data_IF_470099264259
#
_entry.id   IF_470099264259
#
_cell.length_a   1.000
_cell.length_b   1.000
_cell.length_c   1.000
_cell.angle_alpha   90.00
_cell.angle_beta   90.00
_cell.angle_gamma   90.00
#
_symmetry.space_group_name_H-M   'P 1'
#
loop_
_entity.id
_entity.type
_entity.pdbx_description
1 polymer ?
#
# COMPACT_ATOMS: atom_id res chain seq x y z
N UNK A 1 -45.39 -50.46 7.82
CA UNK A 1 -44.59 -49.81 8.81
C UNK A 1 -43.09 -50.28 9.18
N UNK A 2 -42.46 -49.83 8.34
CA UNK A 2 -41.24 -50.03 8.74
C UNK A 2 -40.29 -48.78 7.58
N UNK A 3 -40.19 -47.47 8.59
CA UNK A 3 -40.08 -45.84 8.10
C UNK A 3 -37.89 -46.22 8.43
N UNK A 4 -37.28 -47.10 7.90
CA UNK A 4 -35.60 -47.04 8.35
C UNK A 4 -35.03 -45.73 7.65
N UNK A 5 -35.31 -44.16 8.51
CA UNK A 5 -34.84 -43.00 8.17
C UNK A 5 -33.26 -43.16 7.74
N UNK A 6 -32.46 -43.47 6.54
CA UNK A 6 -30.73 -42.78 6.66
C UNK A 6 -30.40 -42.06 7.50
N UNK A 7 -29.72 -42.23 8.20
CA UNK A 7 -28.68 -40.85 8.23
C UNK A 7 -28.68 -39.68 7.38
N UNK A 8 -28.99 -38.27 7.15
CA UNK A 8 -28.71 -37.81 6.21
C UNK A 8 -27.03 -37.32 6.58
N UNK A 9 -26.19 -37.78 6.39
CA UNK A 9 -25.01 -37.52 6.03
C UNK A 9 -24.54 -35.65 6.01
N UNK A 10 -24.83 -34.87 6.88
CA UNK A 10 -24.18 -33.54 6.78
C UNK A 10 -22.69 -33.57 6.17
N UNK A 11 -22.69 -33.14 4.74
CA UNK A 11 -21.74 -33.10 4.14
C UNK A 11 -20.71 -31.73 5.11
N UNK A 12 -19.71 -32.28 5.25
CA UNK A 12 -18.62 -30.87 5.73
C UNK A 12 -19.16 -29.62 4.72
N UNK A 13 -19.50 -28.90 4.99
CA UNK A 13 -19.63 -27.56 4.38
C UNK A 13 -18.11 -26.88 3.80
N UNK A 14 -17.88 -27.11 2.77
CA UNK A 14 -16.79 -27.07 1.65
C UNK A 14 -16.52 -25.41 2.36
N UNK A 15 -16.15 -25.38 3.18
CA UNK A 15 -15.44 -24.04 3.54
C UNK A 15 -14.81 -23.35 2.56
N UNK A 16 -15.39 -22.06 1.83
CA UNK A 16 -14.41 -21.06 0.85
C UNK A 16 -12.94 -21.30 0.99
N UNK A 17 -12.42 -22.28 0.61
CA UNK A 17 -10.59 -21.87 0.28
C UNK A 17 -10.25 -20.43 -0.09
N UNK A 18 -9.68 -19.97 1.51
CA UNK A 18 -9.24 -18.81 1.04
C UNK A 18 -7.85 -18.75 0.01
N UNK A 19 -7.80 -18.08 -0.70
CA UNK A 19 -6.57 -17.75 -1.62
C UNK A 19 -5.61 -16.89 -1.23
N UNK A 20 -4.17 -17.06 -1.10
CA UNK A 20 -3.22 -16.35 -0.68
C UNK A 20 -2.79 -15.23 -1.87
N UNK A 21 -2.74 -14.47 -1.73
CA UNK A 21 -2.68 -12.99 -2.34
C UNK A 21 -1.27 -12.49 -2.37
N UNK A 22 -0.58 -12.48 -1.34
CA UNK A 22 0.92 -11.87 -0.98
C UNK A 22 1.11 -12.35 0.71
N UNK A 23 2.43 -11.89 0.42
CA UNK A 23 2.78 -12.40 2.46
C UNK A 23 4.14 -11.04 2.38
N UNK A 24 4.24 -10.48 3.53
CA UNK A 24 5.00 -9.95 4.09
C UNK A 24 6.00 -10.96 5.17
N UNK A 25 6.39 -9.91 6.13
CA UNK A 25 7.55 -10.34 6.95
C UNK A 25 6.60 -10.81 8.22
N UNK A 26 5.30 -10.33 9.04
CA UNK A 26 4.75 -10.49 9.67
C UNK A 26 3.10 -11.24 9.54
N UNK A 27 2.47 -10.98 8.21
CA UNK A 27 1.20 -11.50 7.88
C UNK A 27 0.75 -11.95 6.25
N UNK A 28 0.12 -12.71 6.17
CA UNK A 28 0.01 -12.67 4.73
C UNK A 28 -1.54 -11.93 4.12
N UNK A 29 -1.63 -12.23 3.00
CA UNK A 29 -3.12 -11.31 2.63
C UNK A 29 -3.42 -12.66 1.70
N UNK A 30 -4.57 -12.82 2.33
CA UNK A 30 -6.15 -13.89 1.81
C UNK A 30 -6.64 -12.88 1.04
N UNK A 31 -7.57 -13.74 0.13
CA UNK A 31 -9.03 -13.40 -0.50
C UNK A 31 -9.55 -14.53 -0.46
N UNK A 32 -11.37 -14.28 -0.28
CA UNK A 32 -12.25 -15.29 -0.66
C UNK A 32 -12.67 -15.38 -2.31
N UNK A 33 -12.74 -16.09 -2.85
CA UNK A 33 -13.47 -16.40 -4.07
C UNK A 33 -13.45 -15.43 -5.21
N UNK A 34 -12.16 -14.61 -5.04
CA UNK A 34 -12.24 -13.37 -6.29
C UNK A 34 -13.06 -12.58 -5.77
N UNK A 35 -13.46 -12.01 -4.52
CA UNK A 35 -14.33 -11.36 -3.80
C UNK A 35 -13.93 -9.95 -4.02
N UNK A 36 -14.28 -8.85 -3.38
CA UNK A 36 -13.83 -7.66 -3.44
C UNK A 36 -13.24 -7.49 -2.42
N UNK A 37 -13.14 -8.23 -1.23
CA UNK A 37 -12.72 -8.03 -0.22
C UNK A 37 -11.17 -8.86 0.56
N UNK A 38 -9.84 -7.81 1.05
CA UNK A 38 -8.97 -8.78 0.97
C UNK A 38 -8.62 -9.21 2.79
N UNK A 39 -8.33 -9.68 3.04
CA UNK A 39 -7.76 -10.23 4.91
C UNK A 39 -6.54 -10.36 4.49
N UNK A 40 -5.94 -9.37 5.81
CA UNK A 40 -4.33 -9.44 6.52
C UNK A 40 -4.55 -10.59 7.53
N UNK A 41 -3.71 -11.17 7.74
CA UNK A 41 -3.34 -12.43 8.89
C UNK A 41 -2.42 -12.61 9.12
N UNK A 42 -2.27 -12.06 10.37
CA UNK A 42 -0.88 -12.56 11.00
C UNK A 42 -0.62 -14.11 10.98
N UNK A 43 1.10 -13.99 11.34
CA UNK A 43 1.40 -15.63 11.17
C UNK A 43 1.37 -15.92 12.52
N UNK A 44 1.80 -15.17 13.37
CA UNK A 44 1.54 -15.62 15.30
C UNK A 44 0.39 -14.62 15.72
N UNK A 45 0.74 -15.07 17.13
CA UNK A 45 -0.54 -14.54 18.26
C UNK A 45 0.12 -13.52 18.67
N UNK A 46 1.49 -13.24 18.52
CA UNK A 46 2.13 -12.37 19.30
C UNK A 46 2.22 -10.89 18.15
N UNK A 47 1.90 -10.88 17.31
CA UNK A 47 1.72 -9.59 16.33
C UNK A 47 0.21 -9.28 16.39
N UNK A 48 -0.63 -10.16 17.47
CA UNK A 48 -2.08 -9.71 17.24
C UNK A 48 -2.23 -8.10 17.46
N UNK A 49 -1.30 -7.47 18.39
CA UNK A 49 -1.33 -5.86 19.05
C UNK A 49 -1.29 -5.44 17.84
N UNK A 50 0.10 -5.40 16.83
CA UNK A 50 0.85 -4.81 15.69
C UNK A 50 -0.71 -4.91 14.66
N UNK A 51 -1.02 -5.69 14.40
CA UNK A 51 -2.45 -5.75 13.51
C UNK A 51 -3.30 -5.48 13.56
N UNK A 52 -4.03 -5.31 15.48
CA UNK A 52 -5.10 -4.50 15.60
C UNK A 52 -5.18 -3.07 15.60
N UNK A 53 -3.85 -2.53 16.14
CA UNK A 53 -2.89 -1.37 15.60
C UNK A 53 -3.21 -0.85 14.06
N UNK A 54 -2.77 -1.28 13.68
CA UNK A 54 -2.63 -1.35 11.85
C UNK A 54 -3.88 -0.91 11.18
N UNK A 55 -5.11 -2.30 11.94
CA UNK A 55 -6.78 -2.20 11.85
C UNK A 55 -7.10 -0.62 11.92
N UNK A 56 -6.60 0.57 13.45
CA UNK A 56 -7.22 1.29 14.22
C UNK A 56 -6.71 2.56 12.94
N UNK A 57 -4.98 2.83 12.85
CA UNK A 57 -4.69 3.51 11.90
C UNK A 57 -5.24 3.47 10.45
N UNK A 58 -5.41 2.32 9.84
CA UNK A 58 -6.11 2.52 8.66
C UNK A 58 -7.54 3.38 8.93
N UNK A 59 -8.28 2.84 9.41
CA UNK A 59 -9.75 3.28 10.35
C UNK A 59 -9.76 4.95 10.21
N UNK A 60 -8.48 5.30 11.13
CA UNK A 60 -8.17 6.88 11.07
C UNK A 60 -8.08 7.72 10.07
N UNK A 61 -7.13 7.06 9.62
CA UNK A 61 -6.60 8.13 7.85
C UNK A 61 -7.57 7.23 7.01
N UNK A 62 -8.26 6.42 7.11
CA UNK A 62 -8.93 6.03 5.74
C UNK A 62 -10.71 7.33 5.98
N UNK A 63 -10.77 7.54 7.01
CA UNK A 63 -11.65 8.49 7.33
C UNK A 63 -11.19 10.07 6.99
N UNK A 64 -10.00 10.56 7.42
CA UNK A 64 -9.48 11.63 7.42
C UNK A 64 -8.92 12.42 6.01
N UNK A 65 -8.19 11.19 5.22
CA UNK A 65 -7.62 11.44 3.89
C UNK A 65 -7.85 11.03 2.92
N UNK A 66 -8.78 9.87 2.50
CA UNK A 66 -9.46 9.20 1.41
C UNK A 66 -10.34 9.79 0.77
N UNK A 67 -11.20 11.20 1.15
CA UNK A 67 -12.09 11.84 0.74
C UNK A 67 -11.37 12.44 -0.41
N UNK A 68 -11.35 12.79 -2.31
CA UNK A 68 -11.67 13.51 -3.20
C UNK A 68 -9.69 12.96 -3.35
N UNK A 69 -9.34 12.06 -3.00
CA UNK A 69 -7.70 12.04 -2.92
C UNK A 69 -7.34 11.34 -4.28
N UNK A 70 -6.39 11.46 -5.15
CA UNK A 70 -5.76 10.46 -6.09
C UNK A 70 -5.45 9.36 -5.65
N UNK A 71 -4.71 9.17 -5.14
CA UNK A 71 -4.34 7.77 -4.29
C UNK A 71 -5.55 7.38 -3.07
N UNK A 72 -5.95 6.13 -3.13
CA UNK A 72 -7.27 5.94 -2.58
C UNK A 72 -6.41 4.82 -1.17
N UNK A 73 -7.16 4.94 -0.57
CA UNK A 73 -7.02 4.11 0.77
C UNK A 73 -7.72 3.07 1.07
N UNK A 74 -7.25 1.51 0.76
CA UNK A 74 -8.46 0.41 1.21
C UNK A 74 -9.11 0.79 2.11
N UNK A 75 -10.60 0.55 2.20
CA UNK A 75 -11.55 0.21 3.41
C UNK A 75 -11.46 -0.06 4.52
N UNK A 76 -11.48 0.10 5.25
CA UNK A 76 -11.37 -1.16 6.46
C UNK A 76 -12.29 -1.18 6.67
N UNK A 77 -12.67 -2.33 7.19
CA UNK A 77 -14.04 -3.58 7.76
C UNK A 77 -14.06 -3.34 9.16
N UNK A 78 -13.62 -4.64 8.96
CA UNK A 78 -13.72 -5.41 10.66
C UNK A 78 -12.17 -6.29 11.10
N UNK A 79 -11.93 -6.12 12.01
CA UNK A 79 -10.71 -6.80 13.08
C UNK A 79 -11.46 -7.81 13.26
N UNK A 80 -10.56 -8.90 13.89
CA UNK A 80 -11.51 -9.89 14.56
C UNK A 80 -10.11 -10.84 14.76
N UNK A 81 -10.10 -10.58 16.40
CA UNK A 81 -8.84 -11.90 16.81
C UNK A 81 -9.57 -13.29 17.66
N UNK A 82 -9.27 -14.44 16.98
CA UNK A 82 -10.71 -15.77 17.40
C UNK A 82 -9.67 -16.07 19.06
N UNK A 83 -8.69 -15.87 19.21
CA UNK A 83 -8.39 -15.72 21.02
C UNK A 83 -9.36 -15.32 22.02
N UNK A 84 -9.72 -14.29 21.80
CA UNK A 84 -10.00 -13.74 22.91
C UNK A 84 -11.64 -13.31 22.14
N UNK A 85 -12.30 -13.54 20.89
CA UNK A 85 -13.12 -13.67 20.15
C UNK A 85 -14.03 -11.72 20.24
N UNK A 86 -12.67 -11.01 19.91
CA UNK A 86 -13.12 -9.62 20.06
C UNK A 86 -13.34 -9.18 18.57
N UNK A 87 -14.17 -8.49 17.74
CA UNK A 87 -14.52 -7.84 17.11
C UNK A 87 -14.82 -6.22 17.01
N UNK A 88 -13.93 -5.81 16.29
CA UNK A 88 -13.96 -4.24 15.86
C UNK A 88 -14.66 -4.51 14.52
N UNK A 89 -15.60 -3.49 13.99
CA UNK A 89 -15.93 -3.07 13.10
C UNK A 89 -16.27 -1.67 12.74
N UNK A 90 -15.58 -1.00 11.51
CA UNK A 90 -16.55 0.47 11.56
C UNK A 90 -17.65 -0.01 10.93
N UNK A 91 -18.86 1.05 11.98
CA UNK A 91 -20.59 1.40 11.53
C UNK A 91 -20.46 1.10 10.08
N UNK A 92 -21.05 0.24 9.45
CA UNK A 92 -21.76 0.18 8.02
C UNK A 92 -22.86 -0.50 7.72
N UNK A 93 -22.90 -0.55 6.37
CA UNK A 93 -24.12 -1.40 5.72
C UNK A 93 -23.43 -2.72 5.37
N UNK A 94 -22.33 -2.84 5.62
CA UNK A 94 -21.99 -4.85 5.09
C UNK A 94 -21.52 -4.69 6.84
N UNK A 95 -22.13 -5.75 7.41
CA UNK A 95 -21.69 -6.12 8.98
C UNK A 95 -21.12 -7.57 8.95
N UNK A 96 -19.70 -7.25 9.09
CA UNK A 96 -18.93 -8.52 9.80
C UNK A 96 -19.44 -8.87 10.45
N UNK A 97 -19.16 -10.26 11.12
CA UNK A 97 -20.06 -11.17 12.00
C UNK A 97 -18.34 -11.73 12.35
N UNK A 98 -18.17 -12.56 13.40
CA UNK A 98 -17.42 -13.37 14.08
C UNK A 98 -17.82 -14.61 13.40
N UNK A 99 -18.77 -14.99 12.83
CA UNK A 99 -19.02 -15.92 12.11
C UNK A 99 -19.09 -15.81 10.39
N UNK A 100 -18.80 -14.81 9.69
CA UNK A 100 -18.02 -13.95 8.61
C UNK A 100 -16.99 -14.54 8.36
N UNK A 101 -15.76 -14.48 9.83
CA UNK A 101 -14.62 -15.01 9.70
C UNK A 101 -14.44 -16.01 9.80
N UNK A 102 -15.47 -16.64 10.73
CA UNK A 102 -15.44 -18.44 10.67
C UNK A 102 -16.15 -19.37 9.59
N UNK A 103 -16.80 -19.07 9.03
CA UNK A 103 -16.83 -19.39 7.67
C UNK A 103 -16.00 -19.33 6.83
N UNK A 104 -15.18 -18.46 6.89
CA UNK A 104 -14.10 -18.54 5.75
C UNK A 104 -12.77 -18.89 6.13
N UNK A 105 -12.71 -19.36 7.58
CA UNK A 105 -11.63 -20.33 7.87
C UNK A 105 -10.28 -19.68 8.89
N UNK A 106 -11.00 -18.49 8.99
CA UNK A 106 -9.99 -17.23 9.55
C UNK A 106 -10.19 -17.31 11.10
N UNK A 107 -9.77 -18.85 11.75
CA UNK A 107 -10.55 -19.34 13.31
C UNK A 107 -8.75 -19.20 14.15
N UNK A 108 -7.62 -18.80 13.50
CA UNK A 108 -6.28 -19.07 14.73
C UNK A 108 -5.50 -18.16 14.40
N UNK A 109 -5.92 -17.26 13.52
CA UNK A 109 -4.89 -16.60 13.73
C UNK A 109 -5.79 -14.92 13.57
N UNK A 110 -5.34 -13.32 14.37
CA UNK A 110 -5.69 -12.10 14.26
C UNK A 110 -5.63 -11.69 12.89
N UNK A 111 -6.79 -11.16 12.50
CA UNK A 111 -7.05 -10.87 10.88
C UNK A 111 -7.38 -9.24 10.94
N UNK A 112 -7.52 -8.21 9.92
CA UNK A 112 -8.44 -7.74 9.53
C UNK A 112 -8.95 -8.03 8.28
N UNK A 113 -10.17 -7.36 7.61
CA UNK A 113 -10.33 -7.29 6.20
C UNK A 113 -10.52 -5.31 5.84
N UNK A 114 -10.57 -5.75 4.36
CA UNK A 114 -10.28 -4.33 3.65
C UNK A 114 -10.58 -4.60 2.15
N UNK A 115 -10.70 -3.12 1.56
CA UNK A 115 -10.92 -3.44 0.26
C UNK A 115 -10.20 -4.26 -0.44
N UNK A 116 -10.22 -4.83 -1.35
CA UNK A 116 -8.95 -5.50 -2.06
C UNK A 116 -8.44 -4.57 -3.35
N UNK A 117 -6.81 -4.54 -3.16
CA UNK A 117 -6.47 -3.70 -4.49
C UNK A 117 -6.54 -4.91 -5.37
N UNK A 118 -6.93 -4.81 -6.39
CA UNK A 118 -7.23 -5.64 -7.52
C UNK A 118 -5.65 -5.83 -8.84
N UNK A 119 -5.81 -7.10 -9.27
CA UNK A 119 -5.11 -7.42 -10.28
C UNK A 119 -4.72 -6.15 -11.53
N UNK A 120 -3.82 -5.67 -11.86
CA UNK A 120 -3.75 -5.32 -13.11
C UNK A 120 -4.27 -5.67 -14.49
N UNK A 121 -5.41 -5.27 -14.91
CA UNK A 121 -5.82 -5.74 -16.32
C UNK A 121 -4.53 -6.49 -17.14
N UNK A 122 -5.16 -7.24 -17.96
CA UNK A 122 -3.54 -8.02 -19.37
C UNK A 122 -3.51 -7.20 -19.99
N UNK A 123 -4.32 -6.06 -20.67
CA UNK A 123 -4.05 -5.08 -21.13
C UNK A 123 -2.64 -3.92 -20.50
N UNK A 124 -2.74 -3.80 -19.80
CA UNK A 124 -1.90 -3.13 -18.72
C UNK A 124 -0.62 -4.04 -18.12
N UNK A 125 -0.79 -5.15 -17.70
CA UNK A 125 0.21 -6.26 -17.20
C UNK A 125 0.91 -7.17 -18.00
N UNK A 126 0.40 -6.82 -19.53
CA UNK A 126 1.63 -7.96 -20.52
C UNK A 126 2.12 -7.27 -21.16
N UNK A 127 2.09 -5.50 -21.34
CA UNK A 127 3.31 -4.65 -21.95
C UNK A 127 4.12 -4.44 -21.42
N UNK A 128 4.05 -4.50 -19.50
CA UNK A 128 4.88 -4.71 -18.49
C UNK A 128 5.66 -6.08 -18.91
N UNK A 129 5.59 -6.91 -18.49
CA UNK A 129 6.14 -8.54 -18.78
C UNK A 129 6.84 -8.87 -19.90
N UNK A 130 6.33 -8.07 -20.91
CA UNK A 130 7.16 -8.54 -22.41
C UNK A 130 7.83 -7.31 -22.87
N UNK A 131 8.21 -6.25 -21.99
CA UNK A 131 8.89 -5.09 -21.98
C UNK A 131 9.88 -5.43 -21.16
N UNK A 132 10.00 -5.62 -19.56
CA UNK A 132 10.54 -5.53 -18.61
C UNK A 132 11.18 -7.30 -18.00
N UNK A 133 10.28 -7.93 -18.21
CA UNK A 133 10.97 -9.12 -17.63
C UNK A 133 12.11 -9.68 -18.39
N UNK A 134 12.90 -10.17 -18.01
CA UNK A 134 14.14 -10.67 -18.10
C UNK A 134 13.56 -12.10 -19.34
N UNK A 135 14.21 -12.30 -20.94
CA UNK A 135 13.96 -13.38 -21.24
C UNK A 135 13.39 -14.92 -21.04
N UNK A 136 14.17 -15.29 -20.11
CA UNK A 136 13.95 -16.27 -19.05
C UNK A 136 12.55 -16.42 -18.62
N UNK A 137 11.92 -15.35 -18.24
CA UNK A 137 10.78 -15.29 -17.55
C UNK A 137 9.98 -14.70 -18.16
N UNK A 138 9.57 -14.37 -19.24
CA UNK A 138 8.59 -14.21 -19.93
C UNK A 138 8.21 -15.02 -20.11
N UNK A 139 7.89 -16.25 -20.28
CA UNK A 139 6.83 -17.69 -20.76
C UNK A 139 6.75 -18.23 -19.78
N UNK A 140 7.70 -18.32 -18.39
CA UNK A 140 7.30 -19.02 -17.07
C UNK A 140 6.48 -18.41 -16.11
N UNK A 141 6.69 -17.09 -16.22
CA UNK A 141 6.11 -16.19 -15.01
C UNK A 141 5.05 -15.61 -15.32
N UNK A 142 4.01 -15.47 -14.28
CA UNK A 142 2.55 -14.78 -14.71
C UNK A 142 2.65 -12.95 -15.23
N UNK A 143 2.17 -12.61 -15.64
CA UNK A 143 1.87 -10.87 -15.50
C UNK A 143 2.36 -10.55 -13.90
N UNK A 144 2.58 -9.35 -13.83
CA UNK A 144 2.26 -8.26 -12.73
C UNK A 144 1.06 -8.41 -12.42
N UNK A 145 0.85 -8.76 -10.90
CA UNK A 145 -0.63 -8.57 -10.34
C UNK A 145 -0.78 -7.47 -9.66
N UNK A 146 0.67 -6.38 -9.05
CA UNK A 146 0.56 -5.00 -9.02
C UNK A 146 1.78 -4.77 -9.28
N UNK A 147 2.05 -3.62 -9.28
CA UNK A 147 3.39 -2.41 -9.14
C UNK A 147 3.63 -1.58 -8.35
N UNK A 148 4.52 -1.66 -7.46
CA UNK A 148 5.35 -0.48 -6.77
C UNK A 148 5.54 0.38 -7.88
N UNK A 149 5.58 1.64 -7.16
CA UNK A 149 6.17 3.38 -7.83
C UNK A 149 6.72 3.76 -6.61
N UNK A 150 8.43 3.44 -7.42
CA UNK A 150 9.96 4.10 -7.33
C UNK A 150 10.02 4.68 -7.72
N UNK A 151 9.84 5.78 -7.22
CA UNK A 151 9.92 7.16 -8.23
C UNK A 151 11.26 7.94 -8.00
N UNK A 152 11.39 7.49 -6.25
CA UNK A 152 13.37 8.01 -6.32
C UNK A 152 14.28 7.40 -6.86
N UNK A 153 14.04 5.75 -7.59
CA UNK A 153 15.26 4.74 -7.42
C UNK A 153 15.50 4.83 -9.24
N UNK A 154 16.54 4.47 -9.62
CA UNK A 154 16.85 4.64 -10.76
C UNK A 154 17.01 2.72 -10.90
N UNK A 155 16.40 2.29 -11.85
CA UNK A 155 16.46 1.11 -12.15
C UNK A 155 17.10 0.53 -13.41
N UNK A 156 18.42 0.13 -13.47
CA UNK A 156 19.29 0.01 -14.33
C UNK A 156 18.62 -1.60 -14.98
N UNK A 157 18.58 -1.27 -16.24
CA UNK A 157 18.14 -2.93 -17.30
C UNK A 157 19.00 -3.47 -17.21
N UNK A 158 20.02 -3.07 -17.43
CA UNK A 158 21.56 -3.77 -17.65
C UNK A 158 21.69 -4.76 -17.27
N UNK A 159 21.64 -5.13 -15.79
CA UNK A 159 22.11 -5.29 -14.87
C UNK A 159 20.62 -6.53 -14.79
N UNK A 160 20.63 -7.67 -14.85
CA UNK A 160 19.53 -8.85 -14.15
C UNK A 160 19.68 -8.91 -12.91
N UNK A 161 18.30 -8.35 -12.39
CA UNK A 161 18.19 -8.96 -11.10
C UNK A 161 18.44 -9.80 -10.61
N UNK A 162 19.14 -10.45 -9.57
CA UNK A 162 19.03 -12.25 -9.02
C UNK A 162 18.29 -12.13 -8.22
N UNK A 163 17.66 -11.39 -8.36
CA UNK A 163 15.83 -11.53 -7.76
C UNK A 163 14.49 -11.11 -8.79
N UNK A 164 14.09 -12.09 -9.24
CA UNK A 164 12.96 -11.41 -10.48
C UNK A 164 11.89 -11.77 -9.55
N UNK A 165 10.85 -10.71 -9.05
CA UNK A 165 9.60 -10.74 -8.59
C UNK A 165 8.64 -10.24 -9.40
N UNK A 166 7.86 -11.07 -10.36
CA UNK A 166 6.18 -11.41 -11.05
C UNK A 166 5.37 -10.31 -10.04
N UNK A 167 5.10 -10.45 -8.74
CA UNK A 167 3.87 -10.19 -8.06
C UNK A 167 4.07 -9.01 -7.64
N UNK A 168 4.83 -8.16 -7.30
CA UNK A 168 5.26 -6.66 -6.99
C UNK A 168 6.40 -5.92 -8.02
N UNK A 169 5.83 -5.98 -9.14
CA UNK A 169 6.45 -5.54 -9.79
C UNK A 169 7.07 -3.91 -10.14
N UNK A 170 8.69 -3.49 -9.61
CA UNK A 170 8.79 -2.28 -9.74
C UNK A 170 8.62 -1.56 -10.39
N UNK A 171 8.12 -0.17 -10.62
CA UNK A 171 7.96 1.14 -11.60
C UNK A 171 8.91 1.73 -11.22
N UNK A 172 10.19 1.87 -11.79
CA UNK A 172 10.66 3.54 -11.60
C UNK A 172 10.12 4.77 -12.33
N UNK A 173 10.30 5.71 -12.23
CA UNK A 173 9.68 7.23 -12.89
C UNK A 173 9.93 6.44 -14.59
N UNK A 174 11.33 6.15 -15.11
CA UNK A 174 11.36 6.21 -16.63
C UNK A 174 10.69 4.67 -16.95
N UNK A 175 10.49 4.15 -16.47
CA UNK A 175 9.09 3.23 -17.01
C UNK A 175 8.28 3.14 -16.80
N UNK A 176 7.70 3.99 -15.93
CA UNK A 176 6.26 4.37 -15.71
C UNK A 176 5.88 4.80 -16.72
N UNK A 177 6.83 6.51 -17.22
CA UNK A 177 6.90 7.54 -18.23
C UNK A 177 6.40 6.75 -19.74
N UNK A 178 7.21 5.51 -19.50
CA UNK A 178 7.81 5.05 -20.97
C UNK A 178 6.46 3.75 -21.38
N UNK A 179 5.42 3.71 -20.34
CA UNK A 179 3.96 2.77 -20.46
C UNK A 179 3.19 3.57 -20.53
N UNK A 180 2.99 4.96 -19.62
CA UNK A 180 2.08 6.14 -20.07
C UNK A 180 2.15 6.54 -21.07
N UNK A 181 2.97 6.51 -21.87
CA UNK A 181 3.32 7.43 -23.38
C UNK A 181 2.16 6.27 -24.13
N UNK A 182 1.78 4.68 -24.32
CA UNK A 182 1.22 3.88 -24.86
C UNK A 182 0.24 3.46 -24.29
N UNK A 183 0.25 3.35 -22.83
CA UNK A 183 -1.27 2.54 -22.29
C UNK A 183 -2.16 4.01 -22.17
N UNK A 184 -3.55 3.96 -21.83
CA UNK A 184 -3.78 4.31 -21.38
C UNK A 184 -3.79 4.78 -19.63
N UNK A 185 -2.47 5.74 -19.41
CA UNK A 185 -2.20 5.42 -17.68
C UNK A 185 -1.92 6.97 -17.69
N UNK A 186 -2.03 7.85 -16.23
CA UNK A 186 -1.90 8.89 -15.79
C UNK A 186 -0.56 9.16 -16.10
N UNK A 187 -0.33 10.38 -16.15
CA UNK A 187 0.92 11.03 -16.70
C UNK A 187 1.80 11.39 -15.27
N UNK A 188 2.66 10.88 -15.39
CA UNK A 188 3.77 11.02 -14.42
C UNK A 188 3.57 11.95 -13.14
N UNK A 189 3.76 13.31 -13.71
CA UNK A 189 3.54 14.67 -12.71
C UNK A 189 2.12 14.04 -11.89
N UNK A 190 1.04 14.22 -12.82
CA UNK A 190 -0.40 13.98 -11.90
C UNK A 190 0.16 12.66 -10.59
N UNK A 191 0.80 11.48 -10.76
CA UNK A 191 0.97 10.63 -10.05
C UNK A 191 1.57 11.38 -8.74
N UNK A 192 2.92 12.12 -9.14
CA UNK A 192 3.74 12.85 -8.37
C UNK A 192 3.09 13.77 -7.38
N UNK A 193 1.87 14.34 -8.08
CA UNK A 193 1.34 15.47 -7.49
C UNK A 193 0.25 14.67 -6.19
N UNK A 194 -0.39 13.67 -6.27
CA UNK A 194 -1.10 12.15 -6.16
C UNK A 194 -0.40 11.96 -4.44
N UNK A 195 1.32 11.98 -5.14
CA UNK A 195 2.07 10.91 -4.30
C UNK A 195 2.27 12.75 -3.00
N UNK A 196 3.02 13.59 -3.24
CA UNK A 196 2.67 14.97 -2.28
C UNK A 196 1.15 15.79 -1.50
N UNK A 197 0.33 15.24 -2.23
CA UNK A 197 -0.82 15.69 -1.57
C UNK A 197 -1.16 14.67 -0.69
N UNK A 198 -0.95 13.39 -0.75
CA UNK A 198 -1.52 12.18 -0.14
C UNK A 198 -0.96 12.10 1.45
N UNK A 199 0.58 12.23 1.38
CA UNK A 199 1.69 12.05 2.40
C UNK A 199 1.45 13.42 3.40
N UNK A 200 0.85 14.59 2.63
CA UNK A 200 0.48 15.88 3.41
C UNK A 200 -0.28 15.16 4.48
N UNK A 201 -1.71 14.67 3.48
CA UNK A 201 -2.63 13.98 4.52
C UNK A 201 -2.76 13.35 5.29
N UNK A 202 -1.81 12.37 5.01
CA UNK A 202 -1.31 11.54 6.25
C UNK A 202 -1.22 12.15 7.51
N UNK A 203 0.29 13.34 7.19
CA UNK A 203 0.84 13.83 8.22
C UNK A 203 -0.39 14.98 8.84
N UNK A 204 -1.12 15.65 8.24
CA UNK A 204 -1.99 16.74 8.99
C UNK A 204 -3.29 16.36 9.26
N UNK A 205 -4.25 15.22 8.74
CA UNK A 205 -5.07 15.07 8.88
C UNK A 205 -4.78 13.78 9.27
N UNK A 206 -4.23 12.88 8.92
CA UNK A 206 -3.87 11.76 9.42
C UNK A 206 -3.50 11.18 10.70
N UNK A 207 -2.33 12.38 11.36
CA UNK A 207 -1.86 12.31 12.39
C UNK A 207 -0.61 11.35 12.58
N UNK A 208 -0.03 11.12 11.29
CA UNK A 208 0.98 10.01 11.15
C UNK A 208 1.99 10.67 10.12
N UNK A 209 3.34 9.81 10.65
CA UNK A 209 4.27 9.84 9.84
C UNK A 209 4.52 9.37 8.95
N UNK A 210 3.58 8.59 8.28
CA UNK A 210 3.67 7.75 7.19
C UNK A 210 4.96 7.07 6.57
N UNK A 211 5.45 6.42 7.99
CA UNK A 211 6.39 5.16 7.63
C UNK A 211 5.70 3.92 7.07
N UNK A 212 6.89 3.32 6.12
CA UNK A 212 6.81 2.06 6.07
C UNK A 212 5.70 2.14 4.57
N UNK A 213 4.85 2.66 4.83
CA UNK A 213 3.90 3.27 3.17
C UNK A 213 4.38 2.63 2.09
N UNK A 214 3.23 2.06 1.34
CA UNK A 214 3.70 1.41 -0.03
C UNK A 214 2.94 2.32 -1.30
N UNK A 215 3.11 2.72 -2.39
CA UNK A 215 2.72 3.45 -3.03
C UNK A 215 2.75 2.15 -4.65
N UNK A 216 1.58 1.70 -4.80
CA UNK A 216 1.11 1.08 -5.62
C UNK A 216 -0.02 1.25 -6.74
N UNK A 217 0.45 0.81 -7.81
CA UNK A 217 -0.88 0.89 -9.09
C UNK A 217 -1.26 -0.68 -8.89
N UNK A 218 -2.51 -0.37 -8.96
CA UNK A 218 -3.49 -1.90 -9.35
C UNK A 218 -4.88 -2.01 -10.23
N UNK A 219 -5.75 -3.00 -10.53
CA UNK A 219 -6.50 -2.69 -10.80
C UNK A 219 -7.70 -1.87 -9.99
N UNK A 220 -8.78 -1.24 -10.79
CA UNK A 220 -9.91 -0.93 -9.97
C UNK A 220 -11.03 -1.73 -9.68
N UNK A 221 -10.98 -3.06 -10.29
CA UNK A 221 -11.98 -3.81 -10.08
C UNK A 221 -13.24 -4.03 -11.72
N UNK A 222 -12.63 -3.55 -12.43
CA UNK A 222 -12.72 -3.66 -13.90
C UNK A 222 -11.74 -3.57 -14.86
N UNK A 223 -11.58 -2.63 -15.77
CA UNK A 223 -11.37 -2.90 -16.98
C UNK A 223 -9.88 -1.56 -16.69
N UNK A 224 -9.46 -0.92 -15.61
CA UNK A 224 -9.31 0.06 -15.46
C UNK A 224 -8.50 -0.07 -14.55
N UNK A 225 -7.49 1.81 -14.24
CA UNK A 225 -6.33 1.39 -12.90
C UNK A 225 -6.92 2.08 -12.19
N UNK A 226 -6.06 1.68 -10.80
CA UNK A 226 -5.97 2.56 -9.33
C UNK A 226 -5.03 2.86 -9.04
N UNK A 227 -4.66 4.16 -7.89
CA UNK A 227 -3.74 4.27 -6.89
C UNK A 227 -4.13 3.85 -5.83
N UNK A 228 -3.22 2.93 -4.91
CA UNK A 228 -3.17 3.07 -3.60
C UNK A 228 -1.92 3.16 -3.10
N UNK A 229 -2.80 3.76 -1.60
CA UNK A 229 -1.06 3.71 -0.22
C UNK A 229 -1.81 2.20 0.16
N UNK A 230 -0.73 1.35 1.03
CA UNK A 230 -1.17 0.14 1.59
C UNK A 230 0.43 0.46 2.65
N UNK A 231 -0.08 -1.07 3.35
CA UNK A 231 0.89 -0.82 4.31
C UNK A 231 0.92 -0.37 5.37
N UNK A 232 0.34 -0.18 6.34
CA UNK A 232 0.59 0.85 7.27
C UNK A 232 1.00 0.52 8.66
N UNK A 233 1.47 -0.90 9.39
CA UNK A 233 1.92 -1.42 10.23
C UNK A 233 3.16 -1.00 10.98
N UNK A 234 4.00 0.00 10.62
CA UNK A 234 4.78 0.56 11.20
C UNK A 234 4.88 2.32 11.25
N UNK A 235 3.38 2.72 11.01
CA UNK A 235 3.51 3.96 11.02
C UNK A 235 2.87 4.58 12.23
N UNK A 236 3.47 5.74 12.65
CA UNK A 236 3.66 6.30 14.35
C UNK A 236 2.63 7.43 13.96
N UNK A 237 2.56 7.85 15.55
CA UNK A 237 1.75 9.02 15.49
C UNK A 237 2.83 10.18 15.80
N UNK A 238 2.26 11.40 14.64
CA UNK A 238 2.72 12.85 14.72
C UNK A 238 1.74 13.75 15.47
N UNK A 239 2.39 14.61 16.50
CA UNK A 239 1.52 15.51 17.01
C UNK A 239 1.69 16.94 16.41
N UNK A 240 1.96 16.54 15.28
CA UNK A 240 1.40 18.31 14.54
C UNK A 240 2.40 19.24 15.21
N UNK A 241 4.17 18.80 15.42
CA UNK A 241 4.69 20.18 16.44
C UNK A 241 6.17 19.95 15.61
N UNK A 242 6.67 21.16 15.74
CA UNK A 242 8.15 21.48 14.97
C UNK A 242 9.20 20.44 15.46
N UNK A 243 9.14 19.88 17.16
CA UNK A 243 9.70 19.24 17.47
C UNK A 243 9.86 17.60 17.18
N UNK A 244 8.48 17.07 16.15
CA UNK A 244 8.27 16.09 15.78
C UNK A 244 9.01 16.00 14.53
N UNK A 245 9.56 16.93 13.79
CA UNK A 245 9.68 17.02 12.14
C UNK A 245 10.71 16.08 12.08
N UNK A 246 11.56 15.69 12.86
CA UNK A 246 12.63 14.90 12.50
C UNK A 246 12.16 13.33 12.56
N UNK A 247 10.93 12.89 12.88
CA UNK A 247 10.42 11.71 13.07
C UNK A 247 9.50 11.19 11.68
N UNK A 248 9.13 12.87 10.43
CA UNK A 248 8.99 13.09 10.06
C UNK A 248 10.07 12.61 8.94
N UNK A 249 11.34 13.46 8.74
CA UNK A 249 12.16 13.27 8.00
C UNK A 249 12.60 11.37 8.14
N UNK A 250 12.57 10.72 9.19
CA UNK A 250 13.22 9.89 9.53
C UNK A 250 12.56 8.50 8.66
N UNK A 251 11.10 9.13 8.63
CA UNK A 251 9.70 8.01 7.83
C UNK A 251 10.50 8.07 6.20
N UNK A 252 10.22 9.40 5.89
CA UNK A 252 10.27 9.95 4.41
C UNK A 252 11.77 9.19 3.68
N UNK A 253 12.57 9.16 4.51
CA UNK A 253 14.25 8.15 4.70
C UNK A 253 14.43 7.13 4.69
N UNK A 254 13.78 6.67 5.59
CA UNK A 254 13.73 5.15 5.91
C UNK A 254 12.65 4.25 4.70
N UNK A 255 11.68 4.82 4.33
CA UNK A 255 11.02 4.22 3.49
C UNK A 255 11.37 4.13 1.98
N UNK A 256 11.53 2.90 1.46
CA UNK A 256 11.90 2.80 -0.13
C UNK A 256 11.69 4.07 -0.54
N UNK A 257 12.48 3.94 -1.59
CA UNK A 257 12.82 5.08 -2.82
C UNK A 257 11.05 5.58 -3.71
N UNK A 258 10.35 4.98 -3.23
CA UNK A 258 9.16 5.55 -3.71
C UNK A 258 8.92 7.03 -4.21
N UNK A 259 9.40 7.97 -3.67
CA UNK A 259 9.18 9.58 -4.01
C UNK A 259 10.13 10.18 -4.84
N UNK A 260 9.90 11.06 -5.76
CA UNK A 260 11.05 11.67 -6.39
C UNK A 260 12.11 12.26 -5.66
N UNK A 261 13.42 11.96 -5.59
CA UNK A 261 14.26 12.56 -4.27
C UNK A 261 14.55 13.60 -4.22
N UNK A 262 14.56 13.76 -3.01
CA UNK A 262 14.28 15.64 -2.15
C UNK A 262 15.93 16.00 -3.00
N UNK A 263 16.35 16.68 -4.19
CA UNK A 263 16.75 17.53 -4.54
C UNK A 263 16.58 19.23 -5.24
N UNK A 264 16.74 19.83 -4.77
CA UNK A 264 16.01 21.03 -5.37
C UNK A 264 16.66 21.36 -6.76
N UNK A 265 15.93 21.98 -7.44
CA UNK A 265 15.74 22.09 -8.97
C UNK A 265 15.76 20.72 -9.63
N UNK A 266 15.26 19.51 -9.12
CA UNK A 266 14.42 18.41 -9.46
C UNK A 266 13.32 18.64 -10.00
N UNK A 267 13.09 18.50 -11.16
CA UNK A 267 11.19 18.99 -11.89
C UNK A 267 10.45 17.76 -10.87
N UNK A 268 10.79 16.90 -11.02
CA UNK A 268 9.82 15.68 -10.29
C UNK A 268 9.99 16.29 -8.58
N UNK A 269 10.69 16.22 -7.97
CA UNK A 269 11.00 16.75 -7.05
C UNK A 269 10.20 18.07 -6.40
N UNK A 270 9.67 18.86 -7.35
CA UNK A 270 9.67 20.92 -6.82
C UNK A 270 7.78 20.18 -7.18
N UNK A 271 7.47 19.55 -8.20
CA UNK A 271 5.77 19.24 -8.38
C UNK A 271 5.82 18.30 -6.61
N UNK A 272 6.43 17.46 -6.72
CA UNK A 272 6.07 16.82 -5.15
C UNK A 272 6.02 17.53 -3.87
N UNK A 273 6.80 18.60 -3.47
CA UNK A 273 7.02 19.68 -2.94
C UNK A 273 5.73 20.63 -3.24
N UNK A 274 5.40 20.77 -4.74
CA UNK A 274 4.33 22.16 -4.57
C UNK A 274 3.37 21.47 -4.25
N UNK A 275 3.04 20.06 -4.24
CA UNK A 275 1.96 19.83 -4.00
C UNK A 275 1.74 18.98 -2.86
N UNK A 276 2.34 19.14 -2.18
CA UNK A 276 2.21 18.65 -0.37
C UNK A 276 2.53 19.97 0.58
N UNK A 277 2.68 21.09 -0.17
CA UNK A 277 2.85 22.32 0.60
C UNK A 277 1.32 22.80 0.51
N UNK A 278 0.56 22.64 -0.89
CA UNK A 278 -0.61 23.37 -1.14
C UNK A 278 -1.80 22.52 -0.28
N UNK A 279 -1.39 21.10 0.04
CA UNK A 279 -2.19 20.43 0.95
C UNK A 279 -2.05 20.76 2.30
N UNK A 280 -1.02 21.24 2.54
CA UNK A 280 -0.54 21.64 4.35
C UNK A 280 -1.59 22.73 4.91
N UNK A 281 -2.29 22.41 5.98
CA UNK A 281 -2.66 23.63 6.98
C UNK A 281 -2.28 25.42 6.54
N UNK A 282 -2.88 26.09 6.45
CA UNK A 282 -2.75 27.52 5.94
C UNK A 282 -1.85 28.32 6.82
N UNK A 283 -2.39 27.97 8.40
CA UNK A 283 -1.59 28.56 9.73
C UNK A 283 -0.16 28.90 9.32
N UNK A 284 0.57 29.74 9.98
CA UNK A 284 1.46 30.28 10.12
C UNK A 284 2.94 28.82 10.46
N UNK A 285 2.37 28.44 11.52
CA UNK A 285 3.03 27.62 12.29
C UNK A 285 2.92 26.08 11.53
N UNK A 286 2.03 25.74 11.01
CA UNK A 286 1.68 24.39 10.02
C UNK A 286 2.52 24.56 8.71
N UNK A 287 3.04 26.05 8.28
CA UNK A 287 3.66 25.79 6.94
C UNK A 287 5.02 26.23 7.95
N UNK A 288 5.31 26.89 8.40
CA UNK A 288 6.81 26.74 8.98
C UNK A 288 7.23 25.68 9.21
N UNK A 289 6.23 24.41 10.27
CA UNK A 289 6.62 23.19 10.62
C UNK A 289 6.72 22.17 8.33
N UNK A 290 5.98 22.50 8.28
CA UNK A 290 6.14 21.71 6.84
C UNK A 290 7.17 22.25 5.81
N UNK A 291 7.81 23.33 6.00
CA UNK A 291 8.78 23.72 4.92
C UNK A 291 10.11 23.31 6.03
N UNK A 292 9.99 23.13 7.19
CA UNK A 292 10.85 22.51 8.05
C UNK A 292 11.38 20.91 7.99
N UNK A 293 10.15 20.12 7.54
CA UNK A 293 10.03 18.74 6.95
C UNK A 293 10.96 18.47 5.19
N UNK A 294 10.46 19.36 4.82
CA UNK A 294 11.13 19.45 3.26
C UNK A 294 12.67 19.99 3.41
N UNK A 295 12.70 21.38 4.15
CA UNK A 295 14.63 21.25 4.37
C UNK A 295 15.30 20.26 4.91
N UNK A 296 14.28 19.36 5.99
CA UNK A 296 15.14 18.47 6.50
C UNK A 296 15.18 16.94 5.66
N UNK A 297 14.86 16.41 4.74
CA UNK A 297 14.44 15.46 3.61
C UNK A 297 15.80 16.02 2.34
N UNK A 298 15.24 17.05 2.18
CA UNK A 298 16.71 17.35 1.23
C UNK A 298 18.21 17.69 1.55
N UNK A 299 18.16 18.05 3.64
CA UNK A 299 19.39 18.29 3.87
C UNK A 299 19.78 16.67 4.13
N UNK A 300 19.08 16.03 4.42
CA UNK A 300 19.35 14.48 4.05
C UNK A 300 19.59 13.70 2.77
N UNK A 301 19.08 13.96 2.23
CA UNK A 301 19.33 13.50 0.56
C UNK A 301 20.44 13.97 0.04
N UNK A 302 21.50 15.23 0.14
CA UNK A 302 22.42 15.59 -0.36
C UNK A 302 23.30 15.08 0.63
N UNK A 303 23.19 13.95 1.94
CA UNK A 303 24.59 13.91 2.42
C UNK A 303 24.41 12.89 1.77
N UNK A 304 23.71 11.80 1.75
CA UNK A 304 23.68 10.67 0.75
C UNK A 304 24.23 10.70 -0.31
N UNK A 305 24.16 11.68 -1.39
CA UNK A 305 24.18 11.85 -2.91
C UNK A 305 25.88 12.22 -2.57
N UNK A 306 26.33 13.21 -1.52
CA UNK A 306 27.84 13.04 -1.27
C UNK A 306 28.30 12.06 -0.94
N UNK A 307 27.64 10.77 -0.16
CA UNK A 307 28.79 9.60 0.16
C UNK A 307 28.60 8.69 -0.70
N UNK A 308 27.08 8.58 -1.84
CA UNK A 308 27.41 8.18 -3.20
C UNK A 308 28.71 8.30 -4.18
N UNK A 309 29.13 9.66 -3.94
CA UNK A 309 29.60 10.21 -4.78
C UNK A 309 31.06 9.74 -4.24
N UNK A 310 31.60 9.62 -3.37
CA UNK A 310 32.62 9.34 -2.45
C UNK A 310 32.90 7.49 -2.48
N UNK A 311 31.92 6.91 -3.20
CA UNK A 311 32.20 5.44 -2.87
C UNK A 311 31.78 5.33 -4.56
N UNK A 312 32.42 5.82 -5.90
CA UNK A 312 32.40 5.72 -6.79
C UNK A 312 33.98 6.20 -7.37
#
# INVERSE_FOLDING_TARGET
MDNSERPSQSSAEDLPVLQRIGAGSFATIYISHGGACAFKVVHSSESTEIIEKEYQTLSAIYLNCNTDSFFKLPRPYAFYDPSTHKLLSVKGRYGFTVETFRRIGLVTNASYSMDRVFVLPLEFSQPIRERYYPASFKKTSPPPSLCRLYFGKVIDDSRPSRFFNSVNFPLDLKRYTTLANFLDMDDADKVIIGMGEMLARLHWRGDSDGRDIEWVLGGDGYAGLSYFVIDFNQMREWGKTMEGVDTLVSAFMTNDPYYPRPRPRDPQYEIFRSAYLAECPSEQQAHETSLAFLAGIEQEQAKRDTVAAGST
#
